data_IF_761013616338
#
_entry.id   IF_761013616338
#
_cell.length_a   1.000
_cell.length_b   1.000
_cell.length_c   1.000
_cell.angle_alpha   90.00
_cell.angle_beta   90.00
_cell.angle_gamma   90.00
#
_symmetry.space_group_name_H-M   'P 1'
#
loop_
_entity.id
_entity.type
_entity.pdbx_description
1 polymer ?
#
# COMPACT_ATOMS: atom_id res chain seq x y z
N UNK A 1 -2.84 -23.45 64.47
CA UNK A 1 -4.00 -23.60 63.40
C UNK A 1 -4.43 -22.47 62.53
N UNK A 2 -4.57 -22.76 61.05
CA UNK A 2 -4.78 -21.54 60.10
C UNK A 2 -3.22 -20.98 59.13
N UNK A 3 -2.73 -21.51 58.69
CA UNK A 3 -2.47 -22.42 57.30
C UNK A 3 -2.31 -21.41 56.16
N UNK A 4 -1.33 -21.24 55.64
CA UNK A 4 -0.90 -20.54 53.71
C UNK A 4 -1.82 -20.97 53.22
N UNK A 5 -3.05 -20.38 52.15
CA UNK A 5 -2.70 -20.56 50.73
C UNK A 5 -3.08 -19.01 50.36
N UNK A 6 -2.23 -18.26 49.43
CA UNK A 6 -1.91 -18.83 48.03
C UNK A 6 -3.07 -19.63 47.13
N UNK A 7 -4.00 -18.59 46.22
CA UNK A 7 -4.44 -18.92 44.87
C UNK A 7 -5.38 -17.78 44.45
N UNK A 8 -5.36 -17.30 43.35
CA UNK A 8 -5.37 -17.73 41.68
C UNK A 8 -5.68 -16.60 40.86
N UNK A 9 -4.49 -17.29 40.30
CA UNK A 9 -4.45 -16.43 38.63
C UNK A 9 -5.79 -17.24 37.94
N UNK A 10 -6.51 -16.17 37.53
CA UNK A 10 -7.38 -16.81 36.35
C UNK A 10 -7.91 -15.53 35.07
N UNK A 11 -7.04 -15.28 34.45
CA UNK A 11 -7.79 -13.98 33.75
C UNK A 11 -7.87 -14.73 32.17
N UNK A 12 -8.48 -15.76 32.28
CA UNK A 12 -8.76 -16.50 30.66
C UNK A 12 -9.22 -15.63 29.33
N UNK A 13 -8.85 -14.93 28.63
CA UNK A 13 -9.13 -14.37 27.62
C UNK A 13 -8.75 -15.55 26.63
N UNK A 14 -9.72 -16.49 26.86
CA UNK A 14 -9.72 -17.75 25.29
C UNK A 14 -11.16 -17.47 25.28
N UNK A 15 -11.64 -16.61 24.07
CA UNK A 15 -12.94 -16.71 23.59
C UNK A 15 -11.98 -16.63 21.96
N UNK A 16 -11.89 -17.78 21.49
CA UNK A 16 -11.66 -18.32 19.81
C UNK A 16 -12.98 -18.37 19.75
N UNK A 17 -13.39 -18.00 18.44
CA UNK A 17 -13.95 -18.49 17.32
C UNK A 17 -15.72 -18.42 17.69
N UNK A 18 -16.16 -17.20 17.61
CA UNK A 18 -17.84 -17.10 17.26
C UNK A 18 -18.04 -15.51 16.39
N UNK A 19 -16.86 -15.14 15.64
CA UNK A 19 -17.29 -14.01 14.53
C UNK A 19 -17.63 -14.35 13.41
N UNK A 20 -18.64 -14.48 12.52
CA UNK A 20 -18.84 -14.50 11.32
C UNK A 20 -18.11 -13.13 10.29
N UNK A 21 -17.17 -14.16 9.86
CA UNK A 21 -15.90 -13.51 9.29
C UNK A 21 -16.24 -12.04 8.86
N UNK A 22 -15.59 -10.87 8.84
CA UNK A 22 -15.57 -9.39 8.85
C UNK A 22 -15.32 -9.90 6.84
N UNK A 23 -16.24 -9.80 6.25
CA UNK A 23 -15.92 -9.93 4.60
C UNK A 23 -15.46 -8.51 4.21
N UNK A 24 -15.64 -7.37 4.79
CA UNK A 24 -14.92 -6.32 4.45
C UNK A 24 -13.79 -6.37 4.94
N UNK A 25 -13.05 -6.89 6.29
CA UNK A 25 -11.79 -6.75 6.53
C UNK A 25 -11.21 -7.83 5.35
N UNK A 26 -11.79 -9.00 5.15
CA UNK A 26 -10.96 -9.99 4.16
C UNK A 26 -10.90 -9.01 3.09
N UNK A 27 -11.72 -7.93 2.32
CA UNK A 27 -11.68 -7.41 1.11
C UNK A 27 -10.71 -6.64 0.88
N UNK A 28 -10.71 -5.85 1.95
CA UNK A 28 -9.68 -4.21 2.39
C UNK A 28 -7.81 -5.20 2.56
N UNK A 29 -7.78 -6.49 2.98
CA UNK A 29 -6.66 -7.20 2.92
C UNK A 29 -6.47 -7.93 1.66
N UNK A 30 -7.20 -8.18 0.50
CA UNK A 30 -6.97 -8.69 -0.51
C UNK A 30 -5.85 -8.33 -1.39
N UNK A 31 -4.80 -8.71 -1.61
CA UNK A 31 -3.90 -8.30 -2.50
C UNK A 31 -3.92 -8.04 -3.68
N UNK A 32 -4.28 -6.95 -4.03
CA UNK A 32 -4.43 -5.84 -5.01
C UNK A 32 -3.33 -5.25 -5.91
N UNK A 33 -3.43 -5.73 -7.21
CA UNK A 33 -2.55 -4.93 -8.53
C UNK A 33 -3.18 -3.93 -9.16
N UNK A 34 -2.01 -2.61 -9.19
CA UNK A 34 -2.85 -1.57 -9.93
C UNK A 34 -1.14 -1.34 -11.19
N UNK A 35 -1.44 -1.17 -12.11
CA UNK A 35 0.04 -0.26 -13.36
C UNK A 35 -1.01 0.75 -13.30
N UNK A 36 0.08 1.68 -13.39
CA UNK A 36 -0.08 3.39 -13.33
C UNK A 36 1.51 3.62 -14.30
N UNK A 37 0.81 4.45 -15.13
CA UNK A 37 1.88 5.52 -16.05
C UNK A 37 1.89 7.07 -15.16
N UNK A 38 3.25 7.10 -14.37
CA UNK A 38 3.45 8.90 -13.67
C UNK A 38 4.30 9.35 -14.60
N UNK A 39 4.10 10.79 -14.17
CA UNK A 39 4.92 12.14 -15.35
C UNK A 39 5.62 12.54 -13.71
N UNK A 40 6.85 12.58 -13.56
CA UNK A 40 7.70 13.38 -12.44
C UNK A 40 8.39 14.43 -12.87
N UNK A 41 7.83 15.37 -12.56
CA UNK A 41 8.11 17.23 -12.94
C UNK A 41 10.05 17.17 -12.80
N UNK A 42 10.65 17.70 -13.54
CA UNK A 42 12.66 17.93 -12.65
C UNK A 42 12.16 18.88 -11.59
N UNK A 43 11.17 19.20 -11.18
CA UNK A 43 11.08 20.29 -9.76
C UNK A 43 11.60 19.01 -8.31
N UNK A 44 10.96 17.96 -8.76
CA UNK A 44 10.83 16.91 -7.77
C UNK A 44 12.56 15.73 -7.72
N UNK A 45 13.69 16.20 -8.51
CA UNK A 45 14.59 15.56 -8.72
C UNK A 45 15.38 15.74 -7.15
N UNK A 46 15.49 14.96 -6.98
CA UNK A 46 16.12 14.57 -5.42
C UNK A 46 15.26 14.29 -4.65
N UNK A 47 13.92 14.25 -4.73
CA UNK A 47 13.10 14.40 -4.02
C UNK A 47 12.64 12.24 -4.43
N UNK A 48 12.25 11.55 -2.78
CA UNK A 48 12.51 10.11 -3.23
C UNK A 48 11.23 9.60 -3.22
N UNK A 49 10.29 10.08 -3.99
CA UNK A 49 9.04 9.71 -4.87
C UNK A 49 8.25 8.21 -4.65
N UNK A 50 9.08 7.73 -5.37
CA UNK A 50 9.03 6.20 -5.47
C UNK A 50 9.51 5.50 -4.12
N UNK A 51 10.68 5.83 -4.02
CA UNK A 51 11.34 5.00 -1.99
C UNK A 51 9.91 5.40 -1.23
N UNK A 52 9.06 6.71 -1.34
CA UNK A 52 8.23 6.67 -0.34
C UNK A 52 6.89 5.98 -0.11
N UNK A 53 6.84 5.66 -1.46
CA UNK A 53 5.22 5.18 -1.72
C UNK A 53 5.50 3.35 -1.31
N UNK A 54 6.97 2.84 -1.23
CA UNK A 54 7.57 2.41 -0.43
C UNK A 54 7.40 2.06 0.81
N UNK A 55 7.87 3.13 1.50
CA UNK A 55 8.23 3.28 2.94
C UNK A 55 7.13 3.65 3.76
N UNK A 56 6.29 4.44 3.05
CA UNK A 56 5.06 5.14 3.76
C UNK A 56 3.74 4.40 3.32
N UNK A 57 3.77 4.12 2.00
CA UNK A 57 2.36 3.20 2.36
C UNK A 57 2.22 2.27 1.91
N UNK A 58 3.66 1.15 2.47
CA UNK A 58 3.83 -0.13 2.39
C UNK A 58 3.35 -1.01 0.72
N UNK A 59 3.27 -0.08 0.06
CA UNK A 59 3.16 -1.05 -1.50
C UNK A 59 4.31 -1.35 -1.81
N UNK A 60 4.47 -2.37 -2.46
CA UNK A 60 5.65 -2.90 -3.28
C UNK A 60 5.90 -2.12 -4.60
N UNK A 61 6.55 -1.62 -5.49
CA UNK A 61 6.75 -1.30 -6.54
C UNK A 61 7.68 -1.92 -7.52
N UNK A 62 7.24 -2.24 -8.48
CA UNK A 62 8.12 -2.46 -9.72
C UNK A 62 7.58 -1.53 -10.74
N UNK A 63 8.97 -1.09 -11.13
CA UNK A 63 8.95 -0.61 -12.61
C UNK A 63 9.44 -1.34 -14.12
N UNK A 64 8.32 -1.30 -14.68
CA UNK A 64 8.30 -1.66 -15.55
C UNK A 64 8.74 -1.26 -16.88
N UNK A 65 8.98 0.34 -16.97
CA UNK A 65 9.23 0.78 -18.02
C UNK A 65 10.23 2.34 -17.19
N UNK A 66 10.83 3.04 -17.48
CA UNK A 66 11.39 4.17 -17.21
C UNK A 66 11.94 4.80 -18.37
N UNK A 67 11.69 6.63 -18.71
CA UNK A 67 12.45 7.26 -19.60
C UNK A 67 12.84 8.57 -18.99
N UNK A 68 13.96 8.62 -18.77
CA UNK A 68 15.01 9.42 -17.95
C UNK A 68 15.66 10.04 -18.97
N UNK A 69 15.37 11.17 -19.75
CA UNK A 69 15.96 12.18 -20.42
C UNK A 69 16.88 13.20 -19.63
N UNK A 70 18.38 12.52 -19.34
CA UNK A 70 19.01 13.66 -18.63
C UNK A 70 19.64 14.86 -19.56
N UNK A 71 18.95 15.13 -20.28
CA UNK A 71 19.97 16.46 -21.21
C UNK A 71 18.47 17.47 -21.16
N UNK A 72 17.30 17.04 -21.05
CA UNK A 72 15.92 17.88 -21.72
C UNK A 72 15.05 18.07 -20.31
N UNK A 73 14.53 19.57 -20.33
CA UNK A 73 13.62 20.06 -19.98
C UNK A 73 12.57 19.50 -19.59
N UNK A 74 12.66 17.71 -19.25
CA UNK A 74 11.15 16.89 -20.07
C UNK A 74 11.22 15.81 -18.59
N UNK A 75 10.09 16.46 -18.35
CA UNK A 75 9.77 15.01 -16.71
C UNK A 75 9.96 13.53 -16.96
N UNK A 76 10.31 13.16 -16.00
CA UNK A 76 10.53 11.71 -16.29
C UNK A 76 8.95 10.75 -16.05
N UNK A 77 9.01 10.08 -17.03
CA UNK A 77 8.28 9.17 -17.73
C UNK A 77 8.19 7.78 -16.67
N UNK A 78 7.23 6.97 -15.61
CA UNK A 78 7.15 5.89 -15.10
C UNK A 78 6.15 4.89 -15.75
N UNK A 79 6.34 3.80 -15.71
CA UNK A 79 5.44 2.84 -15.80
C UNK A 79 5.53 1.90 -14.64
N UNK A 80 4.62 1.74 -13.77
CA UNK A 80 5.32 1.39 -12.28
C UNK A 80 3.66 0.13 -12.34
N UNK A 81 3.89 -0.46 -11.31
CA UNK A 81 3.10 -1.54 -11.20
C UNK A 81 2.97 -1.47 -9.84
N UNK A 82 2.20 -1.23 -8.88
CA UNK A 82 2.04 -1.36 -7.30
C UNK A 82 1.32 -2.63 -6.81
N UNK A 83 1.03 -3.13 -5.59
CA UNK A 83 1.29 -4.32 -5.28
C UNK A 83 1.00 -4.34 -3.76
N UNK A 84 -0.22 -4.04 -3.24
CA UNK A 84 -0.43 -4.30 -1.58
C UNK A 84 -2.35 -4.25 -1.58
N UNK A 85 -2.40 -3.95 -0.13
CA UNK A 85 -3.93 -4.11 -0.02
C UNK A 85 -4.61 -3.22 -0.62
N UNK A 86 -5.81 -3.10 -0.54
CA UNK A 86 -7.29 -1.98 -1.40
C UNK A 86 -6.53 -0.40 -0.57
N UNK A 87 -6.88 -0.54 0.97
CA UNK A 87 -6.26 0.56 1.55
C UNK A 87 -4.86 0.97 1.27
N UNK A 88 -3.78 0.27 1.01
CA UNK A 88 -2.35 0.54 1.39
C UNK A 88 -2.02 1.24 -0.82
N UNK A 89 -2.95 0.95 -1.50
CA UNK A 89 -2.58 0.83 -2.57
C UNK A 89 -3.26 2.55 -3.47
N UNK A 90 -4.89 2.87 -2.64
CA UNK A 90 -5.16 3.94 -2.62
C UNK A 90 -4.64 5.15 -1.79
N UNK A 91 -3.90 4.58 -0.55
CA UNK A 91 -2.84 5.91 0.26
C UNK A 91 -1.77 5.89 -0.63
N UNK A 92 -1.31 4.74 -1.37
CA UNK A 92 -0.35 5.43 -2.21
C UNK A 92 -0.84 6.42 -3.59
N UNK A 93 -1.76 6.46 -4.06
CA UNK A 93 -2.43 6.99 -4.79
C UNK A 93 -2.72 8.58 -4.74
N UNK A 94 -3.30 8.51 -3.32
CA UNK A 94 -3.51 9.58 -3.00
C UNK A 94 -2.33 10.50 -2.70
N UNK A 95 -1.29 9.70 -2.18
CA UNK A 95 0.03 10.41 -2.11
C UNK A 95 0.73 11.05 -3.50
N UNK A 96 0.48 10.71 -4.66
CA UNK A 96 0.68 10.84 -5.51
C UNK A 96 0.27 12.08 -5.96
N UNK A 97 -1.35 11.77 -5.82
CA UNK A 97 -1.75 13.25 -6.16
C UNK A 97 -1.27 14.25 -5.18
N UNK A 98 -1.35 14.37 -4.07
CA UNK A 98 -1.14 15.31 -3.38
C UNK A 98 0.60 15.90 -3.46
N UNK A 99 1.05 15.26 -3.88
CA UNK A 99 2.36 15.71 -4.87
C UNK A 99 2.05 16.20 -6.05
N UNK A 100 0.93 16.92 -6.44
CA UNK A 100 0.81 16.97 -8.04
C UNK A 100 0.98 16.37 -9.07
N UNK A 101 1.11 14.98 -8.61
CA UNK A 101 1.94 13.99 -10.01
C UNK A 101 1.07 13.17 -10.78
N UNK A 102 0.90 13.84 -11.97
CA UNK A 102 -0.13 13.28 -12.83
C UNK A 102 0.11 11.79 -13.37
N UNK A 103 -1.17 11.39 -13.13
CA UNK A 103 -1.18 9.50 -13.40
C UNK A 103 -1.98 9.55 -14.64
N UNK A 104 -1.11 9.36 -15.69
CA UNK A 104 -1.62 9.67 -16.65
C UNK A 104 -2.76 8.38 -17.42
N UNK A 105 -2.44 7.00 -16.91
CA UNK A 105 -3.07 6.06 -16.90
C UNK A 105 -3.23 5.35 -15.79
N UNK A 106 -4.33 3.99 -15.46
CA UNK A 106 -4.51 3.51 -14.47
C UNK A 106 -5.25 2.26 -14.88
N UNK A 107 -4.28 1.24 -14.93
CA UNK A 107 -5.28 -0.27 -15.17
C UNK A 107 -6.40 -0.19 -13.55
N UNK A 108 -7.99 -0.41 -14.05
CA UNK A 108 -8.37 -0.88 -12.79
C UNK A 108 -7.85 -2.63 -12.05
N UNK A 109 -8.03 -2.42 -10.32
CA UNK A 109 -7.20 -3.52 -10.05
C UNK A 109 -7.81 -5.09 -10.80
N UNK A 110 -7.15 -5.52 -11.17
CA UNK A 110 -7.80 -7.19 -11.80
C UNK A 110 -8.30 -7.79 -10.54
N UNK A 111 -9.57 -7.45 -10.42
CA UNK A 111 -10.58 -8.27 -9.80
C UNK A 111 -10.58 -9.51 -10.47
N UNK A 112 -9.85 -10.28 -9.78
CA UNK A 112 -9.66 -12.14 -10.32
C UNK A 112 -11.01 -12.32 -9.96
N UNK A 113 -11.48 -12.27 -10.90
CA UNK A 113 -13.64 -13.06 -11.00
C UNK A 113 -13.10 -14.11 -10.39
N UNK A 114 -13.33 -14.36 -8.78
CA UNK A 114 -13.99 -15.70 -8.59
C UNK A 114 -15.65 -15.37 -8.17
#
# INVERSE_FOLDING_TARGET
MHNTQETALENNSDTFLDNPLDINSISQHRPTKVRIRICIPQEYNGVPIISRLVSHHEVTVNISAASLETNSCKDGWFDLELEGSNPQIQSALTYLDEMDIEIINKTDPEEDGW
#
